data_IF_845050693617
#
_entry.id   IF_845050693617
#
_cell.length_a   1.000
_cell.length_b   1.000
_cell.length_c   1.000
_cell.angle_alpha   90.00
_cell.angle_beta   90.00
_cell.angle_gamma   90.00
#
_symmetry.space_group_name_H-M   'P 1'
#
loop_
_entity.id
_entity.type
_entity.pdbx_description
1 polymer ?
#
# COMPACT_ATOMS: atom_id res chain seq x y z
N UNK A 1 -32.83 20.18 19.17
CA UNK A 1 -32.14 20.62 20.43
C UNK A 1 -31.59 21.87 20.82
N UNK A 2 -31.41 22.39 21.64
CA UNK A 2 -31.27 24.16 21.34
C UNK A 2 -29.81 23.80 22.21
N UNK A 3 -28.86 23.29 22.81
CA UNK A 3 -27.43 23.15 22.75
C UNK A 3 -26.58 22.95 21.49
N UNK A 4 -27.21 22.55 20.52
CA UNK A 4 -26.29 22.09 19.09
C UNK A 4 -25.94 21.02 18.89
N UNK A 5 -25.32 20.36 18.04
CA UNK A 5 -24.95 18.96 17.35
C UNK A 5 -23.30 19.17 18.05
N UNK A 6 -22.29 17.82 17.99
CA UNK A 6 -21.44 17.52 17.85
C UNK A 6 -21.02 16.55 16.92
N UNK A 7 -19.52 16.02 16.65
CA UNK A 7 -19.17 14.98 15.95
C UNK A 7 -18.15 14.27 17.01
N UNK A 8 -17.82 13.27 16.20
CA UNK A 8 -16.76 12.06 16.96
C UNK A 8 -16.46 11.09 15.78
N UNK A 9 -15.25 12.13 15.29
CA UNK A 9 -14.74 11.91 14.06
C UNK A 9 -13.39 10.49 14.25
N UNK A 10 -12.93 9.81 13.37
CA UNK A 10 -11.82 8.80 13.32
C UNK A 10 -10.95 8.72 12.18
N UNK A 11 -9.69 9.20 12.64
CA UNK A 11 -8.51 8.77 10.82
C UNK A 11 -7.75 7.27 11.36
N UNK A 12 -8.01 7.09 12.15
CA UNK A 12 -7.85 5.65 12.54
C UNK A 12 -8.83 4.61 13.00
N UNK A 13 -9.14 3.66 12.39
CA UNK A 13 -10.16 2.59 13.28
C UNK A 13 -10.17 1.31 13.53
N UNK A 14 -9.89 1.16 15.50
CA UNK A 14 -9.34 0.31 15.78
C UNK A 14 -10.36 -1.17 16.01
N UNK A 15 -11.61 -0.76 15.37
CA UNK A 15 -12.62 -1.78 15.33
C UNK A 15 -12.26 -2.51 13.84
N UNK A 16 -13.44 -3.73 13.65
CA UNK A 16 -13.48 -4.60 12.65
C UNK A 16 -14.44 -4.23 11.85
N UNK A 17 -13.58 -3.84 10.67
CA UNK A 17 -12.34 -3.88 9.79
C UNK A 17 -11.27 -2.84 10.35
N UNK A 18 -10.61 -3.55 10.59
CA UNK A 18 -9.27 -2.23 11.15
C UNK A 18 -8.99 -1.38 9.74
N UNK A 19 -8.64 -0.39 10.30
CA UNK A 19 -8.57 1.12 9.39
C UNK A 19 -7.74 1.86 9.44
N UNK A 20 -6.42 2.42 8.90
CA UNK A 20 -5.56 3.32 8.85
C UNK A 20 -4.65 3.16 10.24
N UNK A 21 -4.63 2.50 10.26
CA UNK A 21 -3.68 1.55 11.90
C UNK A 21 -2.32 1.85 11.19
N UNK A 22 -1.39 1.93 10.36
CA UNK A 22 -0.23 1.90 10.19
C UNK A 22 0.47 2.93 9.91
N UNK A 23 0.04 3.40 8.63
CA UNK A 23 0.40 4.44 7.71
C UNK A 23 -0.11 5.49 7.95
N UNK A 24 0.15 7.28 7.92
CA UNK A 24 -1.24 8.06 7.77
C UNK A 24 -1.63 8.58 6.22
N UNK A 25 -2.65 6.82 5.92
CA UNK A 25 -3.08 7.35 4.41
C UNK A 25 -4.74 7.35 4.68
N UNK A 26 -5.15 7.91 5.83
CA UNK A 26 -6.32 8.87 5.33
C UNK A 26 -6.54 9.88 4.84
N UNK A 27 -6.99 10.17 3.78
CA UNK A 27 -6.71 11.42 2.76
C UNK A 27 -7.32 12.74 3.30
N UNK A 28 -6.62 13.77 3.57
CA UNK A 28 -7.25 15.14 3.83
C UNK A 28 -8.71 15.52 2.99
N UNK A 29 -8.65 14.92 1.72
CA UNK A 29 -9.77 14.81 1.17
C UNK A 29 -11.13 14.34 1.63
N UNK A 30 -11.45 13.35 2.31
CA UNK A 30 -11.98 12.42 3.03
C UNK A 30 -12.61 13.06 4.37
N UNK A 31 -11.17 13.69 4.98
CA UNK A 31 -11.63 14.57 6.45
C UNK A 31 -12.89 15.65 6.04
N UNK A 32 -11.80 16.24 4.94
CA UNK A 32 -12.70 17.58 4.79
C UNK A 32 -14.04 17.38 4.30
N UNK A 33 -14.55 16.44 3.33
CA UNK A 33 -15.90 15.89 3.06
C UNK A 33 -16.99 15.60 4.16
N UNK A 34 -15.93 14.78 5.34
CA UNK A 34 -16.91 14.33 6.24
C UNK A 34 -17.39 15.19 6.92
N UNK A 35 -16.37 16.14 7.69
CA UNK A 35 -16.09 17.59 8.19
C UNK A 35 -17.19 18.37 7.68
N UNK A 36 -17.11 18.59 6.40
CA UNK A 36 -18.48 19.79 5.48
C UNK A 36 -19.55 18.73 5.62
N UNK A 37 -20.07 17.96 5.84
CA UNK A 37 -21.44 17.03 6.35
C UNK A 37 -22.08 17.54 7.62
N UNK A 38 -21.07 17.86 8.32
CA UNK A 38 -21.33 17.80 9.72
C UNK A 38 -21.69 19.08 10.06
N UNK A 39 -20.79 20.09 9.22
CA UNK A 39 -20.91 21.61 9.46
C UNK A 39 -21.92 22.03 8.89
N UNK A 40 -22.20 21.82 7.69
CA UNK A 40 -23.58 22.04 6.47
C UNK A 40 -24.68 21.45 7.50
N UNK A 41 -24.94 20.51 8.21
CA UNK A 41 -25.69 20.23 8.99
C UNK A 41 -25.86 20.43 10.32
N UNK A 42 -25.16 21.69 10.93
CA UNK A 42 -25.14 22.49 12.20
C UNK A 42 -24.24 21.77 13.21
N UNK A 43 -23.38 20.55 13.32
CA UNK A 43 -22.83 20.25 14.43
C UNK A 43 -22.16 20.63 14.31
N UNK A 44 -21.73 21.72 15.17
CA UNK A 44 -20.45 22.74 15.02
C UNK A 44 -19.91 22.93 16.18
N UNK A 45 -20.76 22.33 17.48
CA UNK A 45 -20.35 22.92 18.99
C UNK A 45 -19.21 22.28 19.65
N UNK A 46 -18.86 21.12 19.41
CA UNK A 46 -17.97 20.16 19.77
C UNK A 46 -17.69 18.88 18.43
N UNK A 47 -16.49 19.62 18.22
CA UNK A 47 -15.61 18.15 17.72
C UNK A 47 -14.68 17.33 18.36
N UNK A 48 -14.77 16.56 18.40
CA UNK A 48 -13.86 15.08 18.90
C UNK A 48 -13.27 14.48 17.51
N UNK A 49 -11.89 14.40 17.97
CA UNK A 49 -11.32 13.41 16.74
C UNK A 49 -10.26 12.19 17.42
N UNK A 50 -11.18 10.81 17.22
CA UNK A 50 -10.19 9.52 17.39
C UNK A 50 -8.76 9.87 16.25
N UNK A 51 -7.82 10.20 17.05
CA UNK A 51 -6.49 10.07 16.07
C UNK A 51 -5.50 8.22 16.06
N UNK A 52 -6.06 8.09 16.52
CA UNK A 52 -5.50 6.43 17.10
C UNK A 52 -3.98 6.72 17.24
N UNK A 53 -2.69 6.60 16.93
CA UNK A 53 -1.82 7.17 17.68
C UNK A 53 -1.74 8.52 16.97
N UNK A 54 -0.98 9.24 17.96
CA UNK A 54 -0.86 10.82 17.58
C UNK A 54 0.10 11.25 16.98
N UNK A 55 1.61 10.74 16.69
CA UNK A 55 2.71 10.62 15.78
C UNK A 55 2.86 10.61 14.66
N UNK A 56 1.94 8.90 13.92
CA UNK A 56 2.06 8.63 12.81
C UNK A 56 0.53 9.42 12.06
N UNK A 57 -0.05 10.27 12.80
CA UNK A 57 -1.76 10.82 12.51
C UNK A 57 -1.31 12.24 12.53
N UNK A 58 -0.40 12.94 12.10
CA UNK A 58 0.13 14.31 12.41
C UNK A 58 -0.58 15.01 11.68
N UNK A 59 -0.57 14.83 10.11
CA UNK A 59 -0.71 15.72 8.71
C UNK A 59 -2.72 15.30 9.23
N UNK A 60 -3.00 14.33 9.25
CA UNK A 60 -4.75 14.14 9.40
C UNK A 60 -5.32 15.09 10.71
N UNK A 61 -4.24 14.92 11.98
CA UNK A 61 -4.56 15.73 12.83
C UNK A 61 -4.94 17.27 12.88
N UNK A 62 -3.36 17.42 11.98
CA UNK A 62 -3.62 18.96 11.46
C UNK A 62 -4.78 19.66 11.15
N UNK A 63 -4.82 18.61 10.10
CA UNK A 63 -5.73 19.18 9.14
C UNK A 63 -7.66 19.21 9.67
N UNK A 64 -7.77 18.30 10.69
CA UNK A 64 -8.74 18.13 11.54
C UNK A 64 -9.00 19.46 12.12
N UNK A 65 -8.11 19.89 12.88
CA UNK A 65 -7.58 20.80 13.86
C UNK A 65 -7.81 21.98 13.07
N UNK A 66 -7.26 22.35 12.03
CA UNK A 66 -7.26 23.51 11.22
C UNK A 66 -8.82 24.08 10.14
N UNK A 67 -9.75 22.55 10.05
CA UNK A 67 -11.03 22.83 9.82
C UNK A 67 -11.54 23.24 11.05
N UNK A 68 -11.43 22.50 12.04
CA UNK A 68 -12.18 23.23 13.45
C UNK A 68 -12.68 24.76 13.82
N UNK A 69 -11.11 25.05 13.41
CA UNK A 69 -10.27 26.17 13.60
C UNK A 69 -11.32 27.48 13.12
N UNK A 70 -10.82 27.12 11.45
CA UNK A 70 -11.62 27.83 10.52
C UNK A 70 -11.77 27.27 9.47
N UNK A 71 -13.19 26.31 9.42
CA UNK A 71 -13.55 26.07 8.29
C UNK A 71 -13.83 26.36 7.14
N UNK A 72 -13.84 27.86 6.95
CA UNK A 72 -14.22 27.98 5.55
C UNK A 72 -13.24 28.68 4.77
N UNK A 73 -11.82 29.38 5.89
CA UNK A 73 -10.82 29.49 4.93
C UNK A 73 -10.03 27.93 4.70
N UNK A 74 -10.09 27.07 5.69
CA UNK A 74 -9.05 25.72 5.27
C UNK A 74 -9.95 25.10 4.36
N UNK A 75 -11.13 24.70 3.79
CA UNK A 75 -11.99 24.13 3.55
C UNK A 75 -11.90 24.87 2.17
N UNK A 76 -11.83 25.83 1.39
CA UNK A 76 -11.37 26.52 0.41
C UNK A 76 -10.27 25.83 -0.23
N UNK A 77 -8.96 26.32 0.54
CA UNK A 77 -7.79 25.24 0.13
C UNK A 77 -7.56 23.99 -0.58
N UNK A 78 -8.78 23.12 -0.26
CA UNK A 78 -8.78 21.78 -0.70
C UNK A 78 -7.60 21.05 -0.02
N UNK A 79 -7.33 19.55 -0.53
CA UNK A 79 -6.40 18.69 -0.33
C UNK A 79 -5.32 19.53 -0.74
N UNK A 80 -5.10 20.03 -2.04
CA UNK A 80 -3.88 20.07 -2.60
C UNK A 80 -3.07 21.31 -1.92
N UNK A 81 -4.36 22.80 -1.79
CA UNK A 81 -3.56 23.84 -1.29
C UNK A 81 -3.03 23.90 0.38
N UNK A 82 -4.08 22.77 0.74
CA UNK A 82 -3.91 22.49 2.74
C UNK A 82 -2.33 21.81 3.20
N UNK A 83 -1.88 20.93 1.95
CA UNK A 83 -0.86 20.45 1.84
C UNK A 83 0.56 21.34 1.23
N UNK A 84 0.12 22.13 0.39
CA UNK A 84 1.20 22.76 0.01
C UNK A 84 1.56 23.61 1.24
N UNK A 85 0.50 24.56 2.03
CA UNK A 85 0.55 25.33 3.21
C UNK A 85 1.43 24.50 4.34
N UNK A 86 0.80 23.08 4.83
CA UNK A 86 1.15 22.66 5.49
C UNK A 86 2.87 22.19 5.42
N UNK A 87 3.42 21.43 4.31
CA UNK A 87 4.49 21.35 4.07
C UNK A 87 5.26 22.68 3.76
N UNK A 88 4.85 23.77 3.69
CA UNK A 88 5.84 25.07 3.34
C UNK A 88 5.74 25.71 4.72
N UNK A 89 4.74 25.33 5.82
CA UNK A 89 5.24 25.38 6.92
C UNK A 89 6.10 24.70 7.76
N UNK A 90 5.99 23.28 7.63
CA UNK A 90 7.07 22.46 8.24
C UNK A 90 8.36 22.01 7.80
N UNK A 91 8.50 22.12 6.32
CA UNK A 91 9.69 21.85 5.48
C UNK A 91 10.59 23.09 5.06
N UNK A 92 9.70 24.21 4.90
CA UNK A 92 10.07 25.43 4.07
C UNK A 92 9.18 25.33 2.65
N UNK A 93 9.39 26.79 2.10
CA UNK A 93 8.30 26.76 1.26
C UNK A 93 8.76 26.25 -0.01
N UNK A 94 10.23 25.99 -0.68
CA UNK A 94 11.33 25.55 -1.75
C UNK A 94 10.60 24.39 -1.98
N UNK A 95 10.14 23.11 -1.45
CA UNK A 95 10.06 21.72 -1.53
C UNK A 95 8.08 21.99 -1.72
N UNK A 96 7.61 22.84 -1.31
CA UNK A 96 6.19 22.61 -0.44
C UNK A 96 5.11 21.65 -2.09
N UNK A 97 5.56 22.61 -3.10
CA UNK A 97 4.74 22.07 -4.62
C UNK A 97 4.96 20.69 -4.68
N UNK A 98 6.56 20.71 -4.45
CA UNK A 98 6.41 18.85 -4.65
C UNK A 98 6.15 17.89 -3.84
N UNK A 99 5.98 18.21 -2.27
CA UNK A 99 5.67 17.12 -1.32
C UNK A 99 4.13 17.89 -1.36
N UNK A 100 3.37 18.58 -1.69
CA UNK A 100 2.09 18.16 -2.14
C UNK A 100 1.30 17.51 -2.98
N UNK A 101 2.07 17.05 -4.02
CA UNK A 101 1.72 16.71 -4.94
C UNK A 101 2.16 15.45 -5.14
N UNK A 102 3.71 15.09 -4.19
CA UNK A 102 4.07 13.50 -3.94
C UNK A 102 2.90 12.43 -2.98
N UNK A 103 2.70 13.80 -1.53
CA UNK A 103 1.66 13.35 -1.01
C UNK A 103 -0.10 13.36 -1.74
N UNK A 104 -0.22 13.93 -2.28
CA UNK A 104 -1.63 13.95 -3.11
C UNK A 104 -1.43 12.43 -4.22
N UNK A 105 -0.44 12.49 -4.66
CA UNK A 105 -0.37 10.50 -5.19
C UNK A 105 0.12 9.63 -3.71
N UNK A 106 0.27 9.85 -3.32
CA UNK A 106 0.38 8.94 -1.96
C UNK A 106 -1.29 8.70 -1.46
N UNK A 107 -2.07 9.64 -1.03
CA UNK A 107 -3.49 9.16 -0.75
C UNK A 107 -4.21 8.54 -1.98
N UNK A 108 -4.12 9.25 -3.03
CA UNK A 108 -4.98 8.71 -4.38
C UNK A 108 -4.58 7.02 -4.11
N UNK A 109 -3.57 6.57 -4.60
CA UNK A 109 -2.87 5.22 -4.47
C UNK A 109 -3.62 4.22 -3.02
N UNK A 110 -3.65 4.95 -1.71
CA UNK A 110 -4.22 4.11 -0.47
C UNK A 110 -5.31 4.14 -0.70
N UNK A 111 -6.27 5.67 -0.95
CA UNK A 111 -7.52 5.31 -1.22
C UNK A 111 -8.00 4.35 -2.02
N UNK A 112 -7.28 3.86 -3.12
CA UNK A 112 -7.80 2.91 -4.20
C UNK A 112 -8.09 1.69 -3.05
N UNK A 113 -6.87 1.06 -2.58
CA UNK A 113 -6.25 -0.02 -1.52
C UNK A 113 -5.66 0.38 -0.23
N UNK A 114 -5.74 0.59 1.00
CA UNK A 114 -4.59 1.07 1.95
C UNK A 114 -3.88 -0.17 1.71
N UNK A 115 -3.04 0.12 2.58
CA UNK A 115 -2.14 -1.05 3.31
C UNK A 115 -2.63 -2.17 4.13
N UNK A 116 -3.53 -1.79 4.81
CA UNK A 116 -3.92 -2.81 5.93
C UNK A 116 -5.17 -3.83 4.81
N UNK A 117 -5.68 -3.82 3.66
CA UNK A 117 -6.52 -4.45 2.98
C UNK A 117 -5.90 -4.91 1.70
N UNK A 118 -4.54 -4.99 1.79
CA UNK A 118 -3.77 -5.23 0.57
C UNK A 118 -3.63 -6.89 0.63
N UNK A 119 -4.60 -7.64 1.74
CA UNK A 119 -4.57 -8.91 1.77
C UNK A 119 -5.14 -9.32 2.92
N UNK A 120 -6.07 -8.45 3.58
CA UNK A 120 -7.03 -8.64 4.76
C UNK A 120 -7.84 -9.71 4.85
N UNK A 121 -7.50 -10.15 6.40
CA UNK A 121 -7.83 -11.66 6.79
C UNK A 121 -8.25 -11.48 7.91
N UNK A 122 -9.65 -11.97 8.69
CA UNK A 122 -9.71 -11.94 10.11
C UNK A 122 -9.60 -13.25 10.51
N UNK A 123 -9.55 -14.49 9.89
CA UNK A 123 -9.83 -15.60 9.82
C UNK A 123 -8.29 -16.57 10.19
N UNK A 124 -7.30 -16.25 9.54
CA UNK A 124 -6.20 -17.02 9.09
C UNK A 124 -4.78 -16.59 9.26
N UNK A 125 -4.13 -16.64 9.15
CA UNK A 125 -2.29 -16.59 10.15
C UNK A 125 -1.87 -15.59 8.60
N UNK A 126 -2.01 -16.28 7.31
CA UNK A 126 -1.46 -15.65 6.32
C UNK A 126 -2.89 -14.49 5.78
N UNK A 127 -1.91 -13.75 4.62
CA UNK A 127 -2.99 -12.76 3.95
C UNK A 127 -3.45 -13.45 3.18
N UNK A 128 -4.25 -12.98 2.13
CA UNK A 128 -5.23 -13.59 1.22
C UNK A 128 -4.73 -12.62 0.25
N UNK A 129 -4.59 -13.35 -0.91
CA UNK A 129 -3.86 -12.66 -2.70
C UNK A 129 -4.60 -11.76 -2.58
N UNK A 130 -4.06 -10.72 -3.18
CA UNK A 130 -4.54 -9.07 -3.84
C UNK A 130 -5.51 -9.54 -4.77
N UNK A 131 -6.40 -8.52 -5.05
CA UNK A 131 -7.41 -8.41 -5.88
C UNK A 131 -7.05 -8.21 -7.31
N UNK A 132 -5.45 -7.32 -7.47
CA UNK A 132 -4.91 -6.84 -8.58
C UNK A 132 -4.11 -7.85 -9.84
N UNK A 133 -4.94 -7.93 -10.63
CA UNK A 133 -4.04 -8.39 -11.28
C UNK A 133 -3.09 -8.25 -12.00
N UNK A 134 -2.18 -9.74 -12.25
CA UNK A 134 -0.71 -9.30 -12.51
C UNK A 134 -0.51 -9.47 -14.39
N UNK A 135 -1.78 -9.59 -14.78
CA UNK A 135 -1.85 -10.01 -16.48
C UNK A 135 -3.08 -9.41 -16.83
N UNK A 136 -4.00 -9.27 -16.50
CA UNK A 136 -5.19 -8.33 -17.16
C UNK A 136 -5.00 -6.94 -16.76
N UNK A 137 -5.82 -5.77 -17.81
CA UNK A 137 -5.49 -4.43 -17.68
C UNK A 137 -4.52 -4.15 -17.91
N UNK A 138 -3.21 -4.72 -18.55
CA UNK A 138 -2.17 -4.13 -19.05
C UNK A 138 -1.09 -4.29 -17.75
N UNK A 139 -1.27 -5.33 -17.20
CA UNK A 139 -0.47 -5.86 -16.06
C UNK A 139 -1.06 -4.79 -14.35
N UNK A 140 -2.26 -4.52 -14.01
CA UNK A 140 -2.61 -3.76 -13.23
C UNK A 140 -1.37 -3.81 -11.93
N UNK A 141 -1.49 -5.05 -11.41
CA UNK A 141 -0.54 -5.29 -10.29
C UNK A 141 0.72 -4.62 -10.62
N UNK A 142 1.58 -4.86 -11.55
CA UNK A 142 2.98 -3.80 -12.02
C UNK A 142 2.85 -2.51 -12.06
N UNK A 143 1.20 -1.78 -12.94
CA UNK A 143 1.20 -0.52 -12.98
C UNK A 143 1.25 0.14 -11.41
N UNK A 144 0.27 -0.31 -10.87
CA UNK A 144 0.09 0.11 -9.53
C UNK A 144 1.99 -0.16 -8.39
N UNK A 145 2.58 -1.19 -8.47
CA UNK A 145 3.94 -0.99 -8.07
C UNK A 145 4.39 -0.30 -8.62
N UNK A 146 4.63 0.29 -9.71
CA UNK A 146 5.57 1.20 -10.43
C UNK A 146 5.24 2.61 -9.90
N UNK A 147 4.06 2.90 -9.88
CA UNK A 147 3.57 4.28 -9.03
C UNK A 147 4.02 4.27 -7.50
N UNK A 148 3.62 3.43 -6.73
CA UNK A 148 4.73 3.52 -5.74
C UNK A 148 5.80 3.54 -5.58
N UNK A 149 6.77 2.74 -6.21
CA UNK A 149 8.06 3.09 -6.93
C UNK A 149 8.55 4.32 -7.20
N UNK A 150 7.99 4.97 -7.84
CA UNK A 150 7.77 6.48 -8.23
C UNK A 150 7.81 7.27 -7.46
N UNK A 151 6.69 7.07 -6.82
CA UNK A 151 6.19 8.23 -5.36
C UNK A 151 7.58 7.89 -4.17
N UNK A 152 8.28 6.97 -3.88
CA UNK A 152 8.84 6.36 -3.25
C UNK A 152 10.58 7.12 -3.51
N UNK A 153 10.56 6.76 -4.74
CA UNK A 153 12.29 7.52 -5.31
C UNK A 153 11.75 8.98 -5.10
N UNK A 154 10.43 10.10 -5.44
CA UNK A 154 10.18 11.50 -5.87
C UNK A 154 10.69 11.79 -3.81
N UNK A 155 10.33 11.16 -3.14
CA UNK A 155 10.42 11.25 -1.77
C UNK A 155 11.87 11.02 -0.90
N UNK A 156 12.44 10.29 -1.64
CA UNK A 156 14.08 10.37 -1.35
C UNK A 156 14.30 11.78 -2.12
N UNK A 157 14.23 12.12 -3.17
CA UNK A 157 15.26 13.20 -4.05
C UNK A 157 14.58 14.14 -3.27
N UNK A 158 13.20 14.45 -2.73
CA UNK A 158 12.96 15.24 -1.87
C UNK A 158 14.03 15.93 -0.61
N UNK A 159 13.69 14.77 0.08
CA UNK A 159 14.92 14.65 1.71
C UNK A 159 15.81 14.72 0.93
N UNK A 160 16.79 14.67 -0.38
CA UNK A 160 18.16 14.82 -0.23
C UNK A 160 18.02 16.73 -0.43
N UNK A 161 17.22 17.02 -1.02
CA UNK A 161 17.27 18.65 -1.11
C UNK A 161 16.90 19.41 0.32
N UNK A 162 16.63 18.67 1.31
CA UNK A 162 15.96 19.17 2.57
C UNK A 162 17.44 19.84 3.28
N UNK A 163 16.73 20.67 4.11
CA UNK A 163 18.16 21.14 5.64
C UNK A 163 18.16 20.06 6.67
N UNK A 164 19.36 19.80 6.78
CA UNK A 164 19.69 18.57 7.87
C UNK A 164 18.75 18.23 8.71
N UNK A 165 18.04 19.61 9.43
CA UNK A 165 17.11 19.62 10.97
C UNK A 165 15.97 19.23 10.28
N UNK A 166 15.40 19.10 9.37
CA UNK A 166 14.09 19.07 8.32
C UNK A 166 13.92 17.23 7.99
N UNK A 167 15.12 16.56 7.97
CA UNK A 167 15.24 15.81 7.13
C UNK A 167 14.70 14.31 8.02
N UNK A 168 14.86 14.80 9.62
CA UNK A 168 13.83 13.49 10.64
C UNK A 168 12.65 13.58 10.47
N UNK A 169 12.13 14.91 10.19
CA UNK A 169 10.82 15.59 10.69
C UNK A 169 10.16 14.56 9.05
N UNK A 170 11.00 15.06 8.15
CA UNK A 170 10.15 14.45 6.63
C UNK A 170 10.39 13.13 6.43
N UNK A 171 11.44 12.12 7.34
CA UNK A 171 11.38 10.84 6.85
C UNK A 171 10.26 10.45 7.79
N UNK A 172 9.50 10.38 8.93
CA UNK A 172 8.78 10.27 9.95
C UNK A 172 7.11 10.66 9.15
N UNK A 173 6.87 11.56 8.40
CA UNK A 173 5.99 12.26 8.26
C UNK A 173 5.61 11.65 6.24
N UNK A 174 6.93 11.70 5.53
CA UNK A 174 6.43 11.88 4.48
C UNK A 174 7.09 10.19 3.63
N UNK A 175 8.18 10.48 3.92
CA UNK A 175 9.53 9.10 3.50
C UNK A 175 8.92 7.85 3.93
N UNK A 176 8.68 7.43 5.26
CA UNK A 176 8.50 6.37 5.94
C UNK A 176 6.82 5.86 5.70
N UNK A 177 6.03 6.86 5.52
CA UNK A 177 4.61 6.38 4.47
C UNK A 177 4.68 5.88 3.67
N UNK A 178 5.24 6.63 2.72
CA UNK A 178 5.49 6.15 1.49
C UNK A 178 6.07 5.03 0.90
N UNK A 179 7.09 4.28 1.73
CA UNK A 179 8.60 3.67 1.88
C UNK A 179 7.87 2.43 2.52
N UNK A 180 6.96 2.71 3.58
CA UNK A 180 6.28 1.52 4.00
C UNK A 180 4.97 1.17 2.99
N UNK A 181 3.99 1.98 2.46
CA UNK A 181 3.08 1.64 1.68
C UNK A 181 3.46 0.80 0.29
N UNK A 182 4.88 1.21 0.10
CA UNK A 182 5.69 1.03 -1.38
C UNK A 182 5.77 -0.81 -0.92
N UNK A 183 7.16 -0.65 -0.07
CA UNK A 183 6.90 -2.43 0.37
C UNK A 183 5.68 -3.12 0.54
N UNK A 184 5.38 -2.70 1.59
CA UNK A 184 3.72 -3.69 1.45
C UNK A 184 3.29 -3.77 0.12
N UNK A 185 2.93 -2.83 -0.73
CA UNK A 185 2.03 -3.20 -1.96
C UNK A 185 3.31 -4.05 -2.93
N UNK A 186 4.46 -3.56 -2.89
CA UNK A 186 5.67 -5.00 -3.35
C UNK A 186 5.55 -6.49 -2.49
N UNK A 187 5.50 -6.64 -1.52
CA UNK A 187 5.40 -7.82 -0.41
C UNK A 187 4.43 -8.58 -1.51
N UNK A 188 3.40 -7.97 -1.43
CA UNK A 188 1.99 -8.80 -1.93
C UNK A 188 1.90 -9.05 -3.14
N UNK A 189 1.81 -7.90 -3.82
CA UNK A 189 2.16 -8.22 -5.40
C UNK A 189 2.72 -9.02 -5.98
N UNK A 190 4.03 -9.12 -5.64
CA UNK A 190 4.88 -9.54 -5.82
C UNK A 190 4.98 -11.25 -5.58
N UNK A 191 4.24 -11.80 -4.51
CA UNK A 191 4.05 -13.01 -3.48
C UNK A 191 3.29 -13.84 -4.51
N UNK A 192 1.85 -12.75 -4.65
CA UNK A 192 1.02 -13.22 -6.07
C UNK A 192 1.50 -13.53 -7.36
N UNK A 193 2.17 -12.86 -7.96
CA UNK A 193 3.15 -12.81 -8.98
C UNK A 193 3.65 -14.32 -9.07
N UNK A 194 4.62 -14.17 -7.80
CA UNK A 194 5.46 -15.63 -7.65
C UNK A 194 4.65 -16.90 -8.06
N UNK A 195 3.55 -16.95 -6.64
CA UNK A 195 2.49 -17.90 -7.28
C UNK A 195 2.13 -18.19 -8.53
N UNK A 196 1.80 -17.35 -9.27
CA UNK A 196 1.07 -17.24 -10.72
C UNK A 196 2.59 -18.09 -11.46
N UNK A 197 3.40 -17.23 -11.28
CA UNK A 197 4.37 -17.67 -12.77
C UNK A 197 4.79 -19.22 -11.73
N UNK A 198 5.14 -19.30 -10.78
CA UNK A 198 5.27 -20.67 -10.05
C UNK A 198 4.33 -22.17 -11.26
N UNK A 199 2.76 -21.80 -10.75
CA UNK A 199 1.91 -22.44 -11.48
C UNK A 199 2.09 -22.81 -12.84
N UNK A 200 2.62 -21.74 -13.51
CA UNK A 200 2.67 -21.51 -15.41
C UNK A 200 4.30 -22.15 -15.32
N UNK A 201 5.02 -22.86 -14.32
CA UNK A 201 6.37 -22.94 -14.16
C UNK A 201 7.46 -21.92 -14.75
N UNK A 202 7.04 -21.09 -14.49
CA UNK A 202 8.03 -19.81 -14.98
C UNK A 202 9.25 -19.88 -14.00
N UNK A 203 10.35 -19.55 -14.62
CA UNK A 203 11.33 -19.45 -14.09
C UNK A 203 11.77 -18.43 -13.47
N UNK A 204 11.05 -16.98 -13.75
CA UNK A 204 10.69 -15.75 -12.94
C UNK A 204 10.26 -15.73 -11.92
N UNK A 205 9.15 -17.13 -11.59
CA UNK A 205 8.89 -16.98 -10.15
C UNK A 205 9.68 -16.33 -8.99
N UNK A 206 10.73 -17.32 -9.33
CA UNK A 206 11.88 -17.43 -8.01
C UNK A 206 12.19 -15.91 -7.87
N UNK A 207 12.39 -14.98 -8.98
CA UNK A 207 12.39 -13.89 -8.52
C UNK A 207 12.14 -12.81 -7.91
N UNK A 208 10.50 -13.12 -8.16
CA UNK A 208 8.95 -12.36 -7.53
C UNK A 208 9.08 -12.95 -6.29
N UNK A 209 9.67 -14.57 -5.97
CA UNK A 209 9.47 -14.76 -4.25
C UNK A 209 10.23 -13.62 -3.16
N UNK A 210 11.69 -13.88 -4.19
CA UNK A 210 12.90 -13.22 -3.64
C UNK A 210 12.29 -11.70 -3.49
N UNK A 211 12.07 -10.95 -3.91
CA UNK A 211 11.83 -9.70 -4.69
C UNK A 211 10.35 -9.58 -2.92
N UNK A 212 9.45 -10.41 -2.91
CA UNK A 212 8.34 -10.15 -1.96
C UNK A 212 8.96 -10.06 -0.70
N UNK A 213 10.21 -11.51 -0.28
CA UNK A 213 10.92 -11.55 0.57
C UNK A 213 11.42 -10.14 1.31
N UNK A 214 12.39 -9.46 -0.04
CA UNK A 214 13.06 -8.26 0.65
C UNK A 214 11.95 -7.29 0.78
N UNK A 215 11.27 -7.12 0.03
CA UNK A 215 9.88 -5.68 0.60
C UNK A 215 9.72 -6.28 2.38
N UNK A 216 9.29 -7.45 2.84
CA UNK A 216 8.85 -7.40 3.62
C UNK A 216 10.18 -7.69 4.69
N UNK A 217 11.28 -7.78 4.32
CA UNK A 217 12.17 -7.19 5.60
C UNK A 217 12.91 -5.85 5.31
N UNK A 218 12.40 -4.99 4.05
CA UNK A 218 12.48 -3.78 3.85
C UNK A 218 11.50 -3.20 4.94
N UNK A 219 10.49 -3.21 4.90
CA UNK A 219 9.49 -2.73 6.17
C UNK A 219 10.30 -3.00 7.24
N UNK A 220 10.39 -4.46 7.88
CA UNK A 220 11.50 -4.10 9.50
C UNK A 220 12.66 -2.82 9.42
N UNK A 221 13.23 -3.16 8.32
CA UNK A 221 14.34 -2.03 8.36
C UNK A 221 13.78 -0.47 8.16
N UNK A 222 12.81 -0.42 7.32
CA UNK A 222 12.76 1.11 7.78
C UNK A 222 11.99 1.69 8.75
N UNK A 223 11.18 0.79 9.85
CA UNK A 223 10.56 0.76 10.78
C UNK A 223 12.04 0.79 12.09
N UNK A 224 12.77 0.42 11.67
CA UNK A 224 14.54 0.09 12.44
C UNK A 224 14.82 1.84 12.11
N UNK A 225 15.25 2.39 11.08
CA UNK A 225 15.49 3.24 11.07
C UNK A 225 14.33 4.23 11.69
N UNK A 226 13.14 4.07 11.72
CA UNK A 226 12.40 5.31 12.08
C UNK A 226 12.55 5.27 14.16
N UNK A 227 12.59 4.14 14.51
CA UNK A 227 13.05 3.58 15.90
C UNK A 227 14.49 4.33 16.17
N UNK A 228 15.24 4.97 15.40
CA UNK A 228 16.51 5.36 15.67
C UNK A 228 16.80 6.47 15.49
N UNK A 229 16.11 7.42 15.01
CA UNK A 229 15.92 8.91 15.09
C UNK A 229 15.57 9.56 16.44
N UNK A 230 16.27 10.83 16.36
CA UNK A 230 16.63 11.33 17.33
C UNK A 230 16.81 10.83 18.74
N UNK A 231 18.34 10.25 18.50
CA UNK A 231 19.37 9.64 18.97
C UNK A 231 18.64 8.54 19.74
N UNK A 232 17.58 7.83 19.47
CA UNK A 232 16.83 6.64 19.68
C UNK A 232 15.40 7.46 20.49
N UNK A 233 15.40 8.55 21.03
CA UNK A 233 13.82 9.29 21.36
C UNK A 233 12.84 8.60 21.04
N UNK A 234 12.59 8.13 19.58
CA UNK A 234 11.65 7.33 19.47
C UNK A 234 11.98 6.03 19.47
N UNK A 235 12.19 5.05 19.79
CA UNK A 235 12.63 3.86 20.63
C UNK A 235 11.53 3.10 20.75
N UNK A 236 10.79 1.54 20.03
CA UNK A 236 9.71 1.11 19.74
C UNK A 236 8.45 1.90 19.61
N UNK A 237 8.37 2.98 19.35
CA UNK A 237 7.63 4.08 18.84
C UNK A 237 6.66 3.26 17.51
N UNK A 238 7.64 2.65 16.84
CA UNK A 238 6.66 2.37 15.33
C UNK A 238 6.75 1.16 15.39
N UNK A 239 5.80 0.28 15.13
CA UNK A 239 5.71 -0.83 14.88
C UNK A 239 4.94 -1.55 13.25
N UNK A 240 5.83 -2.16 13.28
CA UNK A 240 5.67 -2.69 11.58
C UNK A 240 4.26 -3.78 11.71
N UNK A 241 3.56 -4.39 12.47
CA UNK A 241 2.73 -5.24 12.61
C UNK A 241 1.45 -4.89 12.90
N UNK A 242 1.20 -3.88 13.26
CA UNK A 242 0.55 -2.95 14.01
C UNK A 242 -1.19 -4.39 14.34
N UNK A 243 -1.50 -4.16 15.55
CA UNK A 243 -2.57 -5.47 15.97
C UNK A 243 -2.30 -7.16 15.34
N UNK A 244 -1.17 -7.22 15.03
CA UNK A 244 -0.83 -8.38 14.79
C UNK A 244 -1.59 -9.13 14.00
N UNK A 245 -2.35 -8.01 12.56
CA UNK A 245 -2.53 -8.54 11.67
C UNK A 245 -2.39 -9.25 11.18
N UNK A 246 -2.76 -10.61 10.25
CA UNK A 246 -2.09 -11.62 9.08
C UNK A 246 -1.54 -10.91 7.89
N UNK A 247 -2.08 -9.23 7.48
CA UNK A 247 -1.84 -8.99 6.46
C UNK A 247 -0.33 -8.19 6.64
N UNK A 248 0.10 -8.26 7.82
CA UNK A 248 1.60 -7.65 8.41
C UNK A 248 2.69 -9.37 7.58
N UNK A 249 2.35 -10.32 8.02
CA UNK A 249 3.27 -11.24 8.16
C UNK A 249 3.88 -11.38 6.54
N UNK A 250 4.78 -12.29 6.37
CA UNK A 250 4.87 -12.82 5.14
C UNK A 250 4.10 -13.87 4.32
N UNK A 251 3.81 -13.20 3.33
CA UNK A 251 2.57 -14.25 2.56
C UNK A 251 3.62 -15.28 1.88
N UNK A 252 2.61 -16.68 1.82
CA UNK A 252 2.75 -17.83 0.97
C UNK A 252 3.15 -17.53 -0.42
N UNK A 253 4.91 -17.68 -1.21
CA UNK A 253 5.28 -17.42 -2.29
C UNK A 253 5.25 -18.67 -3.24
N UNK A 254 5.21 -18.62 -4.30
CA UNK A 254 5.70 -20.03 -5.59
C UNK A 254 6.69 -19.73 -6.03
N UNK A 255 7.22 -21.05 -6.02
CA UNK A 255 8.73 -21.05 -6.50
C UNK A 255 8.95 -22.60 -7.12
N UNK A 256 9.59 -22.36 -7.96
CA UNK A 256 9.93 -23.55 -9.38
C UNK A 256 11.38 -24.28 -9.15
N UNK A 257 11.51 -25.32 -9.28
CA UNK A 257 13.06 -25.90 -9.55
C UNK A 257 12.88 -26.09 -10.85
N UNK A 258 13.90 -25.03 -11.52
CA UNK A 258 13.81 -24.52 -13.08
C UNK A 258 14.45 -25.89 -13.32
N UNK A 259 14.08 -26.02 -15.05
CA UNK A 259 14.63 -27.26 -16.16
C UNK A 259 16.39 -27.19 -15.89
N UNK A 260 17.08 -28.19 -15.54
CA UNK A 260 18.38 -28.24 -16.15
C UNK A 260 19.06 -27.71 -17.65
N UNK A 261 17.72 -27.90 -18.52
CA UNK A 261 18.22 -27.09 -20.08
C UNK A 261 16.95 -26.13 -20.26
N UNK A 262 17.58 -24.89 -20.56
CA UNK A 262 16.76 -23.94 -21.38
C UNK A 262 15.72 -24.78 -21.88
N UNK A 263 13.71 -24.13 -21.92
CA UNK A 263 12.87 -24.66 -22.41
C UNK A 263 12.03 -23.14 -22.31
N UNK A 264 11.21 -23.57 -23.77
CA UNK A 264 10.11 -22.56 -23.85
C UNK A 264 8.33 -22.78 -23.04
N UNK A 265 8.42 -21.76 -22.16
CA UNK A 265 6.70 -21.81 -22.01
C UNK A 265 5.87 -21.33 -22.27
N UNK A 266 4.49 -21.34 -22.83
CA UNK A 266 3.60 -20.21 -23.49
C UNK A 266 2.28 -20.32 -22.42
N UNK A 267 1.79 -19.21 -21.86
CA UNK A 267 0.87 -18.92 -21.03
C UNK A 267 -0.15 -17.90 -22.34
N UNK A 268 -1.67 -18.06 -21.99
CA UNK A 268 -2.85 -17.22 -22.64
C UNK A 268 -3.62 -16.73 -21.91
N UNK A 269 -3.67 -14.86 -21.62
CA UNK A 269 -4.06 -14.51 -21.19
C UNK A 269 -5.09 -14.87 -20.10
N UNK A 270 -6.37 -15.55 -20.68
CA UNK A 270 -7.17 -16.23 -19.84
C UNK A 270 -7.16 -17.13 -18.77
N UNK A 271 -5.83 -17.46 -18.80
CA UNK A 271 -5.12 -19.03 -18.00
C UNK A 271 -5.02 -18.29 -16.29
N UNK A 272 -5.28 -17.34 -15.92
CA UNK A 272 -5.25 -16.23 -14.93
C UNK A 272 -5.30 -16.36 -13.56
N UNK A 273 -6.20 -17.47 -12.98
CA UNK A 273 -6.51 -17.64 -11.43
C UNK A 273 -5.57 -18.18 -10.24
N UNK A 274 -4.36 -18.82 -11.13
CA UNK A 274 -3.49 -19.45 -10.46
C UNK A 274 -3.00 -18.58 -9.23
N UNK A 275 -3.11 -17.20 -9.29
CA UNK A 275 -2.90 -16.67 -7.95
C UNK A 275 -3.95 -15.76 -6.95
N UNK A 276 -4.86 -16.08 -7.40
CA UNK A 276 -5.89 -16.06 -6.47
C UNK A 276 -6.16 -17.72 -5.42
N UNK A 277 -5.47 -18.63 -6.11
CA UNK A 277 -5.21 -19.94 -5.35
C UNK A 277 -4.38 -20.09 -4.45
N UNK A 278 -3.55 -18.77 -3.83
CA UNK A 278 -2.31 -19.33 -2.87
C UNK A 278 -2.97 -19.58 -1.43
N UNK A 279 -2.23 -20.42 -0.54
CA UNK A 279 -2.73 -20.62 0.36
C UNK A 279 -2.82 -19.77 1.35
N UNK A 280 -4.07 -19.58 2.29
CA UNK A 280 -4.46 -18.82 3.52
C UNK A 280 -3.21 -19.00 4.52
N UNK A 281 -3.34 -20.32 4.41
CA UNK A 281 -2.70 -20.55 6.13
C UNK A 281 -0.89 -20.27 5.83
N UNK A 282 -0.82 -19.67 7.30
CA UNK A 282 0.69 -18.95 7.54
C UNK A 282 1.57 -20.59 7.56
N UNK A 283 2.35 -20.07 6.82
CA UNK A 283 3.63 -21.14 6.68
C UNK A 283 4.73 -20.22 7.82
N UNK A 284 5.58 -20.67 8.73
CA UNK A 284 6.41 -20.44 9.88
C UNK A 284 7.45 -19.29 8.90
N UNK A 285 7.84 -18.67 9.40
CA UNK A 285 7.77 -17.20 8.61
C UNK A 285 9.51 -16.90 8.19
N UNK A 286 10.17 -17.88 8.00
CA UNK A 286 11.76 -17.58 7.93
C UNK A 286 11.77 -17.81 6.54
N UNK A 287 11.36 -19.13 5.92
CA UNK A 287 12.78 -19.72 5.06
C UNK A 287 11.74 -21.14 4.40
N UNK A 288 10.05 -20.84 4.45
CA UNK A 288 9.26 -22.07 3.87
C UNK A 288 9.07 -21.61 2.42
N UNK A 289 10.30 -21.10 1.70
CA UNK A 289 9.55 -21.65 0.10
C UNK A 289 8.57 -22.81 0.07
N UNK A 290 7.76 -22.65 -0.55
CA UNK A 290 6.55 -23.75 -1.20
C UNK A 290 7.40 -24.36 -2.27
N UNK A 291 7.99 -24.85 -2.35
CA UNK A 291 8.70 -25.62 -3.45
C UNK A 291 7.91 -25.99 -4.04
N UNK A 292 7.05 -25.40 -5.50
CA UNK A 292 6.05 -25.97 -6.04
C UNK A 292 6.75 -27.52 -6.83
N UNK A 293 6.73 -28.52 -6.48
CA UNK A 293 7.02 -29.18 -7.24
C UNK A 293 5.67 -29.38 -8.64
N UNK A 294 6.04 -29.62 -9.67
CA UNK A 294 6.15 -29.31 -10.89
C UNK A 294 4.28 -29.59 -10.87
N UNK A 295 3.68 -28.77 -10.49
CA UNK A 295 2.22 -29.17 -10.89
C UNK A 295 1.40 -29.85 -12.15
N UNK A 296 2.31 -30.86 -12.76
CA UNK A 296 1.27 -31.18 -13.77
C UNK A 296 -0.47 -31.41 -13.40
N UNK A 297 -1.56 -30.20 -13.46
CA UNK A 297 -2.21 -30.17 -13.23
C UNK A 297 -3.30 -30.54 -13.97
N UNK A 298 -4.10 -31.74 -13.89
CA UNK A 298 -4.60 -32.58 -14.62
C UNK A 298 -6.17 -30.97 -14.43
N UNK A 299 -6.40 -30.61 -16.17
CA UNK A 299 -6.69 -29.70 -15.83
C UNK A 299 -5.82 -28.60 -16.84
N UNK A 300 -4.96 -28.18 -17.26
CA UNK A 300 -4.14 -26.73 -17.52
C UNK A 300 -5.55 -26.00 -17.63
N UNK A 301 -5.16 -24.96 -17.35
CA UNK A 301 -6.04 -23.64 -18.04
C UNK A 301 -6.53 -23.48 -19.39
N UNK A 302 -7.15 -23.62 -19.61
CA UNK A 302 -7.50 -23.06 -20.70
C UNK A 302 -6.58 -22.66 -21.48
N UNK A 303 -6.06 -23.48 -23.11
CA UNK A 303 -4.98 -23.12 -23.59
C UNK A 303 -5.39 -21.95 -24.75
N UNK A 304 -6.76 -21.47 -24.75
CA UNK A 304 -7.47 -20.82 -25.36
C UNK A 304 -7.77 -19.30 -25.01
N UNK A 305 -7.29 -18.31 -25.88
CA UNK A 305 -7.48 -16.98 -25.85
C UNK A 305 -9.76 -17.03 -25.78
N UNK A 306 -9.48 -15.99 -24.59
CA UNK A 306 -10.85 -15.86 -24.65
C UNK A 306 -11.81 -15.32 -25.69
N UNK A 307 -12.94 -15.17 -26.22
CA UNK A 307 -13.77 -15.46 -27.71
C UNK A 307 -13.20 -13.42 -27.77
N UNK A 308 -13.06 -13.12 -28.95
CA UNK A 308 -12.96 -12.10 -29.18
C UNK A 308 -14.55 -11.23 -29.20
N UNK A 309 -14.69 -10.25 -28.64
CA UNK A 309 -15.82 -9.57 -28.75
C UNK A 309 -15.60 -8.45 -29.86
N UNK A 310 -16.24 -8.35 -30.93
CA UNK A 310 -16.29 -7.36 -31.93
C UNK A 310 -16.96 -5.93 -31.42
N UNK A 311 -16.85 -5.62 -30.17
CA UNK A 311 -17.66 -4.30 -29.89
C UNK A 311 -16.09 -3.86 -28.82
N UNK A 312 -15.27 -4.61 -28.61
CA UNK A 312 -14.09 -4.06 -27.61
C UNK A 312 -13.02 -4.45 -28.51
N UNK A 313 -11.88 -3.08 -28.30
CA UNK A 313 -10.68 -3.18 -28.88
C UNK A 313 -9.82 -3.47 -27.56
N UNK A 314 -10.22 -4.86 -26.97
CA UNK A 314 -9.54 -5.49 -26.18
C UNK A 314 -8.37 -6.44 -26.90
N UNK A 315 -7.24 -5.75 -26.24
CA UNK A 315 -6.20 -6.98 -26.97
C UNK A 315 -5.79 -7.59 -25.53
N UNK A 316 -5.57 -9.20 -26.30
CA UNK A 316 -5.30 -10.16 -25.90
C UNK A 316 -3.69 -10.56 -25.62
N UNK A 317 -3.03 -11.22 -24.49
CA UNK A 317 -1.75 -11.24 -24.61
C UNK A 317 -1.32 -12.97 -24.71
N UNK A 318 -0.53 -13.49 -25.22
CA UNK A 318 0.28 -14.59 -25.45
C UNK A 318 1.64 -14.29 -25.03
N UNK A 319 2.12 -14.50 -24.04
CA UNK A 319 3.19 -14.90 -22.91
C UNK A 319 4.32 -16.00 -23.55
N UNK A 320 5.58 -15.84 -24.03
CA UNK A 320 6.47 -16.46 -24.27
C UNK A 320 7.45 -16.50 -22.83
N UNK A 321 7.69 -17.55 -22.55
CA UNK A 321 8.73 -17.35 -21.03
C UNK A 321 9.58 -18.68 -21.06
N UNK A 322 10.42 -18.02 -20.34
CA UNK A 322 11.71 -19.37 -19.70
C UNK A 322 11.29 -20.09 -18.44
N UNK A 323 11.42 -21.87 -18.83
CA UNK A 323 11.15 -22.23 -17.81
C UNK A 323 12.03 -23.39 -17.64
N UNK A 324 13.61 -23.06 -17.49
CA UNK A 324 14.93 -23.61 -17.18
C UNK A 324 15.98 -22.48 -16.97
#
# INVERSE_FOLDING_TARGET
RSGGGGVYYLISYWGVPNDYLWLDSTPPALIGEEMGKAYATNSRRLWVLNVGDIKPGEKGLSYFMDLAYDFEGTSKLGQTGWLKRWAADTFGPEQADEIATLLGDYYRLNFARKPEHMGWNTAETAPRPTEFSPVAYGDEAGIRLARYKHIDAQAEAIAAKLPEDKREGFYHLVTYPVRGSTLMNAKMLDADRSFLYAHQGRASANVYADAAAEAYRGIKAATGIYNKTGGGKWAHFMHDEPRYQSVFNMPPVGRVIPLAKPGLGVAVEGAIDAWTQRPTQAFEAAETSLRVERWRTKGAPSDRLPPFERTTDRRYFIDAFNIG
#
